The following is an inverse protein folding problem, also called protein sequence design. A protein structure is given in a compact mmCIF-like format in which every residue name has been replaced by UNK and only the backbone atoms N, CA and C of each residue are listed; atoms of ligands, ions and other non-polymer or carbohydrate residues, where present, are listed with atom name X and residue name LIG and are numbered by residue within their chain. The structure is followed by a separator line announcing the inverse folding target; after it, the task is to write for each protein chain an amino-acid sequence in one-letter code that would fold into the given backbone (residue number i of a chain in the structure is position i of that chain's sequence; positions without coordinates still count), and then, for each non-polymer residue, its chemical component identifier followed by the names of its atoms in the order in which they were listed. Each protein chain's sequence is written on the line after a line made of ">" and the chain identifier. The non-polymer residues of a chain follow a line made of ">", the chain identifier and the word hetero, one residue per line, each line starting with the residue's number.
data_IF_317146827978
#
_entry.id   IF_317146827978
#
_cell.length_a   1.000
_cell.length_b   1.000
_cell.length_c   1.000
_cell.angle_alpha   90.00
_cell.angle_beta   90.00
_cell.angle_gamma   90.00
#
_symmetry.space_group_name_H-M   'P 1'
#
loop_
_entity.id
_entity.type
_entity.pdbx_description
1 polymer ?
#
# COMPACT_ATOMS: atom_id res chain seq x y z
N UNK A 1 -0.27 -42.98 -44.59
CA UNK A 1 -1.42 -41.39 -43.45
C UNK A 1 -0.70 -40.48 -43.29
N UNK A 2 0.58 -40.48 -42.91
CA UNK A 2 1.34 -39.06 -43.23
C UNK A 2 1.34 -38.16 -44.28
N UNK A 3 1.87 -39.05 -45.03
CA UNK A 3 1.86 -38.10 -46.52
C UNK A 3 0.75 -37.44 -46.53
N UNK A 4 -0.48 -38.13 -47.01
CA UNK A 4 -1.72 -37.39 -46.91
C UNK A 4 -1.80 -36.31 -46.27
N UNK A 5 -1.67 -36.13 -44.74
CA UNK A 5 -1.64 -35.07 -43.69
C UNK A 5 -0.58 -34.06 -44.28
N UNK A 6 0.82 -34.69 -44.35
CA UNK A 6 1.56 -33.23 -45.42
C UNK A 6 1.04 -32.51 -46.03
N UNK A 7 0.38 -33.11 -47.43
CA UNK A 7 -0.02 -32.78 -48.39
C UNK A 7 -1.25 -31.65 -48.43
N UNK A 8 -2.50 -31.79 -47.06
CA UNK A 8 -3.22 -31.70 -46.98
C UNK A 8 -2.98 -30.20 -46.17
N UNK A 9 -1.89 -30.00 -44.98
CA UNK A 9 -1.52 -29.14 -44.95
C UNK A 9 -0.73 -28.20 -45.49
N UNK A 10 -0.14 -28.74 -46.76
CA UNK A 10 0.80 -28.08 -47.63
C UNK A 10 -0.54 -27.30 -48.51
N UNK A 11 -1.74 -27.70 -48.84
CA UNK A 11 -2.54 -27.17 -49.80
C UNK A 11 -3.32 -25.60 -48.46
N UNK A 12 -3.40 -26.13 -47.38
CA UNK A 12 -4.22 -25.02 -46.59
C UNK A 12 -2.83 -24.12 -46.42
N UNK A 13 -1.71 -24.35 -46.04
CA UNK A 13 -0.73 -23.40 -46.00
C UNK A 13 -0.55 -22.27 -47.26
N UNK A 14 -1.00 -23.14 -48.46
CA UNK A 14 -0.53 -22.11 -50.08
C UNK A 14 -2.05 -21.75 -49.53
N UNK A 15 -3.48 -21.97 -49.82
CA UNK A 15 -4.54 -20.85 -49.68
C UNK A 15 -4.13 -20.04 -48.66
N UNK A 16 -3.56 -19.72 -47.54
CA UNK A 16 -3.42 -18.78 -46.61
C UNK A 16 -2.33 -17.94 -47.09
N UNK A 17 -1.72 -18.43 -47.43
CA UNK A 17 -0.24 -17.32 -48.24
C UNK A 17 -1.15 -16.80 -49.56
N UNK A 18 -1.85 -17.13 -50.13
CA UNK A 18 -2.48 -16.53 -51.21
C UNK A 18 -3.23 -15.69 -50.44
N UNK A 19 -4.44 -15.59 -49.72
CA UNK A 19 -5.31 -14.91 -49.25
C UNK A 19 -4.33 -13.75 -48.67
N UNK A 20 -3.40 -13.42 -48.42
CA UNK A 20 -2.26 -12.94 -47.36
C UNK A 20 -2.10 -12.12 -48.40
N UNK A 21 -1.39 -12.61 -50.09
CA UNK A 21 -0.79 -11.52 -50.79
C UNK A 21 -2.23 -11.11 -51.45
N UNK A 22 -2.95 -11.60 -51.89
CA UNK A 22 -4.64 -10.74 -52.08
C UNK A 22 -4.83 -9.11 -51.04
N UNK A 23 -4.74 -9.78 -49.82
CA UNK A 23 -5.04 -8.44 -48.92
C UNK A 23 -3.79 -7.45 -49.27
N UNK A 24 -2.00 -7.79 -49.30
CA UNK A 24 -1.36 -6.53 -49.56
C UNK A 24 -1.56 -6.08 -50.72
N UNK A 25 -2.00 -6.98 -51.55
CA UNK A 25 -2.18 -5.95 -53.30
C UNK A 25 -3.39 -5.15 -52.89
N UNK A 26 -4.62 -5.52 -52.29
CA UNK A 26 -5.37 -4.49 -51.97
C UNK A 26 -5.06 -3.49 -51.27
N UNK A 27 -4.06 -3.56 -49.95
CA UNK A 27 -3.71 -2.24 -49.39
C UNK A 27 -2.73 -2.13 -49.91
N UNK A 28 -1.72 -2.19 -50.96
CA UNK A 28 -0.67 -1.09 -51.82
C UNK A 28 -1.60 -0.44 -52.49
N UNK A 29 -2.96 -1.18 -53.38
CA UNK A 29 -3.56 -0.27 -54.20
C UNK A 29 -4.09 1.38 -53.35
N UNK A 30 -5.02 0.85 -52.18
CA UNK A 30 -5.32 1.74 -51.00
C UNK A 30 -4.58 2.74 -50.80
N UNK A 31 -3.04 2.22 -50.66
CA UNK A 31 -2.08 3.12 -50.34
C UNK A 31 -1.65 4.07 -51.41
N UNK A 32 -1.14 3.84 -52.69
CA UNK A 32 -1.15 4.25 -54.02
C UNK A 32 -1.77 5.46 -53.98
N UNK A 33 -3.80 4.88 -53.69
CA UNK A 33 -4.34 5.86 -53.80
C UNK A 33 -4.51 7.05 -53.02
N UNK A 34 -3.72 6.68 -51.76
CA UNK A 34 -3.75 7.88 -50.73
C UNK A 34 -2.83 8.87 -51.48
N UNK A 35 -1.56 7.84 -51.73
CA UNK A 35 -0.55 8.73 -52.15
C UNK A 35 -0.58 9.81 -53.56
N UNK A 36 -1.71 8.97 -54.37
CA UNK A 36 -1.60 10.31 -55.53
C UNK A 36 -3.05 10.95 -54.81
N UNK A 37 -3.70 10.67 -53.75
CA UNK A 37 -4.76 12.15 -53.50
C UNK A 37 -3.76 12.79 -52.93
N UNK A 38 -2.68 12.57 -52.12
CA UNK A 38 -1.92 13.35 -50.99
C UNK A 38 -0.85 14.42 -52.31
N UNK A 39 -0.32 13.75 -53.18
CA UNK A 39 0.02 14.25 -54.20
C UNK A 39 -0.79 15.71 -54.83
N UNK A 40 -1.65 15.09 -55.50
CA UNK A 40 -2.48 15.99 -56.43
C UNK A 40 -3.01 17.40 -54.88
N UNK A 41 -3.33 16.89 -53.77
CA UNK A 41 -3.51 18.20 -52.67
C UNK A 41 -2.16 18.83 -52.64
N UNK A 42 -1.04 18.36 -52.41
CA UNK A 42 0.10 18.91 -52.50
C UNK A 42 0.78 20.01 -54.16
N UNK A 43 0.29 19.09 -55.40
CA UNK A 43 -0.19 20.49 -56.19
C UNK A 43 -1.09 21.15 -56.51
N UNK A 44 -2.17 20.81 -55.79
CA UNK A 44 -3.30 21.94 -55.98
C UNK A 44 -2.94 22.76 -54.83
N UNK A 45 -2.24 22.85 -54.07
CA UNK A 45 -1.67 23.80 -52.75
C UNK A 45 -0.63 24.40 -53.51
N UNK A 46 0.38 23.56 -54.08
CA UNK A 46 1.73 24.23 -54.62
C UNK A 46 1.08 25.10 -56.23
N UNK A 47 0.02 24.99 -57.02
CA UNK A 47 -0.48 25.83 -58.19
C UNK A 47 -1.59 27.04 -57.54
N UNK A 48 -1.88 27.00 -56.37
CA UNK A 48 -2.15 28.36 -55.55
C UNK A 48 -1.22 29.40 -55.18
N UNK A 49 -0.22 29.75 -56.18
CA UNK A 49 0.48 31.20 -56.07
C UNK A 49 -0.80 32.32 -56.29
N UNK A 50 -0.52 33.01 -54.75
CA UNK A 50 -1.62 33.80 -54.41
C UNK A 50 -2.99 34.00 -54.68
N UNK A 51 -3.99 33.70 -54.54
CA UNK A 51 -5.17 34.28 -54.02
C UNK A 51 -6.35 33.91 -53.09
N UNK A 52 -5.62 34.15 -51.90
CA UNK A 52 -6.78 34.40 -50.39
C UNK A 52 -7.93 34.45 -50.48
N UNK A 53 -8.96 33.47 -50.58
CA UNK A 53 -10.20 33.09 -50.27
C UNK A 53 -10.11 32.13 -49.27
N UNK A 54 -11.27 32.93 -48.54
CA UNK A 54 -11.68 32.75 -47.01
C UNK A 54 -12.64 31.32 -46.88
N UNK A 55 -13.13 31.15 -48.37
CA UNK A 55 -14.46 29.83 -48.24
C UNK A 55 -13.17 28.54 -48.56
N UNK A 56 -12.08 28.47 -48.63
CA UNK A 56 -11.44 27.37 -48.66
C UNK A 56 -10.64 27.03 -47.17
N UNK A 57 -10.18 28.19 -46.34
CA UNK A 57 -10.38 27.72 -45.10
C UNK A 57 -11.15 27.28 -44.27
N UNK A 58 -12.42 27.65 -44.59
CA UNK A 58 -13.71 27.52 -44.03
C UNK A 58 -13.98 25.72 -44.48
N UNK A 59 -13.71 25.46 -45.88
CA UNK A 59 -13.54 24.14 -46.14
C UNK A 59 -13.29 23.14 -45.25
N UNK A 60 -11.84 23.19 -45.46
CA UNK A 60 -10.39 22.26 -44.60
C UNK A 60 -11.17 22.67 -42.80
N UNK A 61 -11.77 23.56 -42.36
CA UNK A 61 -12.31 23.73 -41.13
C UNK A 61 -13.31 22.64 -40.80
N UNK A 62 -14.23 23.10 -41.67
CA UNK A 62 -15.57 22.32 -41.74
C UNK A 62 -15.14 20.57 -42.22
N UNK A 63 -14.31 20.42 -42.56
CA UNK A 63 -14.21 18.80 -43.07
C UNK A 63 -13.45 18.08 -42.23
N UNK A 64 -12.61 19.05 -41.21
CA UNK A 64 -12.19 18.21 -40.12
C UNK A 64 -13.11 18.74 -38.88
N UNK A 65 -13.47 19.80 -38.51
CA UNK A 65 -14.71 19.35 -37.99
C UNK A 65 -15.94 18.44 -37.90
N UNK A 66 -16.31 17.89 -39.19
CA UNK A 66 -16.84 16.70 -39.79
C UNK A 66 -16.44 15.36 -39.35
N UNK A 67 -15.30 15.16 -39.18
CA UNK A 67 -14.40 14.47 -39.18
C UNK A 67 -14.81 14.09 -37.43
N UNK A 68 -14.21 15.33 -36.54
CA UNK A 68 -14.44 15.12 -35.22
C UNK A 68 -15.97 15.02 -34.89
N UNK A 69 -16.83 15.21 -35.66
CA UNK A 69 -18.37 14.78 -35.12
C UNK A 69 -18.75 13.77 -35.76
N UNK A 70 -17.85 12.85 -36.07
CA UNK A 70 -18.04 11.04 -36.68
C UNK A 70 -18.85 10.40 -35.26
N UNK A 71 -19.54 9.78 -35.21
CA UNK A 71 -19.76 8.84 -34.11
C UNK A 71 -18.63 7.89 -33.49
N UNK A 72 -17.30 7.46 -34.66
CA UNK A 72 -16.53 6.65 -34.56
C UNK A 72 -15.56 7.67 -34.04
N UNK A 73 -15.15 9.04 -34.09
CA UNK A 73 -13.65 9.59 -33.87
C UNK A 73 -14.44 9.83 -32.19
N UNK A 74 -15.72 10.04 -31.83
CA UNK A 74 -16.21 10.46 -30.56
C UNK A 74 -16.39 9.06 -29.83
N UNK A 75 -16.54 8.04 -29.85
CA UNK A 75 -16.39 6.40 -29.28
C UNK A 75 -14.70 6.61 -29.26
N UNK A 76 -14.60 6.55 -30.32
CA UNK A 76 -12.71 6.61 -29.75
C UNK A 76 -11.91 7.25 -29.30
N UNK A 77 -12.38 8.75 -28.99
CA UNK A 77 -11.85 9.03 -28.15
C UNK A 77 -12.13 8.88 -26.54
N UNK A 78 -13.82 8.59 -26.49
CA UNK A 78 -14.45 8.08 -25.02
C UNK A 78 -13.22 6.83 -24.70
N UNK A 79 -13.18 6.06 -25.40
CA UNK A 79 -12.13 4.67 -25.20
C UNK A 79 -10.89 5.58 -24.51
N UNK A 80 -10.64 6.15 -25.08
CA UNK A 80 -8.86 7.19 -24.83
C UNK A 80 -8.77 7.97 -23.61
N UNK A 81 -10.21 8.11 -22.99
CA UNK A 81 -10.51 9.09 -22.14
C UNK A 81 -10.78 8.08 -21.31
N UNK A 82 -11.10 7.06 -21.03
CA UNK A 82 -11.38 6.00 -19.90
C UNK A 82 -10.30 5.23 -19.92
N UNK A 83 -9.04 4.99 -20.84
CA UNK A 83 -7.77 4.67 -20.89
C UNK A 83 -6.87 4.80 -19.68
N UNK A 84 -6.88 6.40 -20.07
CA UNK A 84 -6.19 7.89 -19.48
C UNK A 84 -6.67 7.69 -17.72
N UNK A 85 -7.76 7.57 -17.73
CA UNK A 85 -9.06 7.35 -16.41
C UNK A 85 -8.12 6.15 -15.44
N UNK A 86 -8.28 5.29 -16.23
CA UNK A 86 -8.06 4.22 -15.59
C UNK A 86 -6.34 3.56 -15.46
N UNK A 87 -5.51 4.64 -16.26
CA UNK A 87 -3.95 4.44 -16.36
C UNK A 87 -3.99 5.43 -14.82
N UNK A 88 -4.60 6.41 -14.48
CA UNK A 88 -4.22 7.68 -12.96
C UNK A 88 -4.56 6.46 -12.43
N UNK A 89 -5.58 5.50 -12.12
CA UNK A 89 -5.85 5.09 -10.88
C UNK A 89 -5.00 4.17 -10.68
N UNK A 90 -4.16 3.63 -12.05
CA UNK A 90 -3.14 2.72 -11.74
C UNK A 90 -2.14 2.87 -11.52
N UNK A 91 -1.80 3.92 -11.57
CA UNK A 91 -0.01 5.18 -11.08
C UNK A 91 -0.80 5.47 -9.71
N UNK A 92 -1.91 5.13 -9.24
CA UNK A 92 -2.01 5.81 -7.67
C UNK A 92 -2.25 4.50 -6.99
N UNK A 93 -2.46 3.19 -7.53
CA UNK A 93 -2.00 1.87 -7.02
C UNK A 93 -0.61 1.58 -6.19
N UNK A 94 0.17 2.04 -7.06
CA UNK A 94 1.82 2.40 -7.28
C UNK A 94 1.91 3.47 -6.51
N UNK A 95 1.37 4.07 -5.96
CA UNK A 95 2.24 4.92 -4.56
C UNK A 95 2.01 4.40 -3.29
N UNK A 96 3.20 4.76 -3.01
CA UNK A 96 3.70 4.61 -1.92
C UNK A 96 3.55 5.37 -0.81
N UNK A 97 3.01 5.93 0.09
CA UNK A 97 2.32 6.81 0.94
C UNK A 97 3.03 7.44 2.08
N UNK A 98 3.45 8.11 3.14
CA UNK A 98 3.79 9.01 3.95
C UNK A 98 3.04 8.38 5.31
N UNK A 99 2.18 8.09 5.33
CA UNK A 99 0.79 7.82 6.34
C UNK A 99 -0.15 7.07 5.98
N UNK A 100 -0.41 5.94 7.09
CA UNK A 100 -1.93 5.24 7.05
C UNK A 100 -3.27 6.33 6.49
N UNK A 101 -3.33 7.33 6.81
CA UNK A 101 -4.25 8.68 6.58
C UNK A 101 -4.03 9.34 5.00
N UNK A 102 -2.97 9.24 4.79
CA UNK A 102 -2.84 9.54 3.43
C UNK A 102 -2.99 8.05 2.37
N UNK A 103 -2.64 7.53 3.14
CA UNK A 103 -2.76 6.19 1.88
C UNK A 103 -4.38 6.11 1.85
N UNK A 104 -5.46 5.76 2.92
CA UNK A 104 -6.82 6.10 3.12
C UNK A 104 -7.25 7.87 2.10
N UNK A 105 -6.78 8.60 2.21
CA UNK A 105 -6.89 9.93 1.43
C UNK A 105 -7.35 9.17 -0.29
N UNK A 106 -5.71 8.64 -0.70
CA UNK A 106 -5.80 8.15 -2.28
C UNK A 106 -6.74 7.15 -2.55
N UNK A 107 -6.96 5.74 -1.25
CA UNK A 107 -7.79 5.40 -1.44
C UNK A 107 -8.93 5.74 -1.95
N UNK A 108 -10.00 6.35 -1.40
CA UNK A 108 -11.03 7.27 -1.49
C UNK A 108 -10.56 7.96 -2.83
N UNK A 109 -9.92 9.00 -3.37
CA UNK A 109 -10.24 9.21 -4.54
C UNK A 109 -10.33 8.44 -5.75
N UNK A 110 -9.18 7.45 -5.30
CA UNK A 110 -8.74 5.82 -6.12
C UNK A 110 -10.63 5.39 -6.82
N UNK A 111 -11.42 5.78 -5.45
CA UNK A 111 -12.70 4.64 -6.10
C UNK A 111 -13.52 5.91 -6.60
N UNK A 112 -13.26 7.26 -5.89
CA UNK A 112 -14.17 8.03 -6.31
C UNK A 112 -14.32 7.72 -8.35
N UNK A 113 -12.71 7.77 -8.79
CA UNK A 113 -12.58 7.79 -9.83
C UNK A 113 -13.08 6.15 -10.93
N UNK A 114 -12.80 5.33 -9.78
CA UNK A 114 -13.55 4.06 -10.28
C UNK A 114 -14.73 3.92 -11.00
N UNK A 115 -15.49 4.98 -9.86
CA UNK A 115 -17.04 4.60 -9.77
C UNK A 115 -17.47 5.47 -10.97
N UNK A 116 -16.61 7.26 -11.40
CA UNK A 116 -16.73 7.49 -12.58
C UNK A 116 -16.46 7.19 -14.12
N UNK A 117 -15.20 6.04 -13.54
CA UNK A 117 -14.99 5.47 -15.39
C UNK A 117 -15.90 4.06 -15.43
N UNK A 118 -16.85 3.28 -14.35
CA UNK A 118 -17.57 2.46 -14.77
C UNK A 118 -18.48 3.07 -14.87
N UNK A 119 -19.12 4.22 -14.91
CA UNK A 119 -20.48 4.79 -15.12
C UNK A 119 -20.25 5.44 -16.53
N UNK A 120 -18.67 5.57 -17.11
CA UNK A 120 -18.32 5.91 -18.28
C UNK A 120 -18.19 4.97 -19.67
N UNK A 121 -18.02 3.86 -19.02
CA UNK A 121 -18.25 2.70 -19.37
C UNK A 121 -19.28 1.93 -19.58
N UNK A 122 -20.61 2.14 -18.98
CA UNK A 122 -21.64 1.60 -19.11
C UNK A 122 -22.52 2.74 -20.29
N UNK A 123 -21.86 3.46 -19.71
CA UNK A 123 -22.26 4.79 -21.11
C UNK A 123 -21.80 4.32 -22.67
N UNK A 124 -21.00 3.95 -22.68
CA UNK A 124 -20.26 3.75 -23.65
C UNK A 124 -20.83 2.29 -24.12
N UNK A 125 -20.52 2.00 -23.47
CA UNK A 125 -21.95 -0.12 -23.13
C UNK A 125 -22.88 -0.19 -24.22
N UNK A 126 -23.79 1.16 -23.61
CA UNK A 126 -24.95 0.83 -24.10
C UNK A 126 -25.55 1.65 -25.26
N UNK A 127 -24.11 2.74 -25.74
CA UNK A 127 -24.25 3.23 -27.28
C UNK A 127 -23.39 2.19 -28.25
N UNK A 128 -22.68 1.28 -27.99
CA UNK A 128 -22.56 0.36 -28.68
C UNK A 128 -23.18 -0.34 -28.76
N UNK A 129 -24.40 -0.96 -27.77
CA UNK A 129 -25.77 -1.91 -28.30
C UNK A 129 -26.71 -0.95 -28.93
N UNK A 130 -27.10 0.28 -28.87
CA UNK A 130 -27.64 0.96 -30.01
C UNK A 130 -27.09 0.90 -31.18
N UNK A 131 -25.73 0.99 -31.65
CA UNK A 131 -24.98 0.58 -32.80
C UNK A 131 -25.27 -0.72 -33.50
N UNK A 132 -25.00 -1.76 -32.47
CA UNK A 132 -25.58 -3.08 -32.57
C UNK A 132 -26.87 -3.59 -33.65
N UNK A 133 -28.07 -2.38 -33.14
CA UNK A 133 -29.72 -2.67 -34.03
C UNK A 133 -29.84 -1.88 -34.91
N UNK A 134 -28.56 -1.15 -35.11
CA UNK A 134 -28.32 -0.46 -36.80
C UNK A 134 -27.57 -0.57 -37.89
N UNK A 135 -26.38 -1.00 -37.32
CA UNK A 135 -25.20 -1.72 -38.20
C UNK A 135 -24.85 -2.55 -37.69
N UNK A 136 -25.13 -4.04 -37.62
CA UNK A 136 -24.19 -5.15 -37.34
C UNK A 136 -23.08 -5.06 -37.44
N UNK A 137 -21.94 -5.01 -38.42
CA UNK A 137 -20.94 -5.33 -39.05
C UNK A 137 -19.86 -3.68 -38.15
N UNK A 138 -20.46 -2.81 -38.17
CA UNK A 138 -19.93 -1.55 -37.62
C UNK A 138 -19.55 -2.33 -36.18
N UNK A 139 -20.64 -2.71 -35.36
CA UNK A 139 -20.79 -2.89 -33.86
C UNK A 139 -20.02 -4.21 -33.46
N UNK A 140 -19.82 -5.31 -34.42
CA UNK A 140 -18.28 -6.02 -33.70
C UNK A 140 -17.24 -5.79 -33.40
N UNK A 141 -16.67 -4.73 -34.53
CA UNK A 141 -15.11 -3.97 -34.58
C UNK A 141 -15.76 -3.29 -32.92
N UNK A 142 -16.52 -2.56 -32.70
CA UNK A 142 -16.52 -1.56 -31.97
C UNK A 142 -16.81 -2.33 -29.99
N UNK A 143 -17.27 -3.57 -30.28
CA UNK A 143 -17.59 -4.74 -28.66
C UNK A 143 -15.64 -5.16 -29.02
N UNK A 144 -15.07 -5.44 -29.52
CA UNK A 144 -13.65 -6.09 -29.76
C UNK A 144 -13.36 -5.05 -29.15
N UNK A 145 -13.31 -3.59 -29.17
CA UNK A 145 -12.13 -2.58 -28.81
C UNK A 145 -12.72 -2.00 -27.33
N UNK A 146 -14.31 -2.18 -27.49
CA UNK A 146 -14.75 -2.08 -25.85
C UNK A 146 -14.09 -3.45 -24.58
N UNK A 147 -13.99 -4.05 -25.34
CA UNK A 147 -12.88 -5.45 -24.23
C UNK A 147 -12.07 -4.72 -23.65
N UNK A 148 -11.13 -4.00 -24.48
CA UNK A 148 -9.90 -3.81 -23.45
C UNK A 148 -10.36 -3.21 -22.77
N UNK A 149 -10.37 -1.42 -22.15
CA UNK A 149 -10.87 -0.71 -21.12
C UNK A 149 -11.93 -1.59 -20.22
N UNK A 150 -13.04 -2.58 -20.62
CA UNK A 150 -13.79 -3.58 -19.62
C UNK A 150 -12.70 -4.36 -18.96
N UNK A 151 -11.78 -5.11 -19.31
CA UNK A 151 -11.11 -5.61 -18.33
C UNK A 151 -9.88 -4.59 -17.81
N UNK A 152 -9.22 -3.78 -18.14
CA UNK A 152 -8.57 -2.58 -17.62
C UNK A 152 -9.09 -2.68 -16.86
N UNK A 153 -10.60 -1.98 -16.70
CA UNK A 153 -11.57 -1.39 -15.46
C UNK A 153 -12.17 -3.01 -14.64
N UNK A 154 -11.92 -3.69 -15.13
CA UNK A 154 -12.09 -4.97 -14.20
C UNK A 154 -10.58 -5.33 -13.08
N UNK A 155 -8.81 -5.26 -13.89
CA UNK A 155 -7.99 -5.57 -12.93
C UNK A 155 -7.87 -4.87 -12.04
N UNK A 156 -8.13 -3.38 -12.73
CA UNK A 156 -8.06 -1.72 -11.55
C UNK A 156 -8.44 -2.14 -10.48
N UNK A 157 -9.61 -2.24 -10.68
CA UNK A 157 -10.99 -2.55 -9.79
C UNK A 157 -10.68 -3.57 -8.44
N UNK A 158 -10.18 -4.90 -8.95
CA UNK A 158 -9.66 -5.96 -8.18
C UNK A 158 -8.34 -5.18 -7.78
N UNK A 159 -7.68 -4.77 -7.84
CA UNK A 159 -6.80 -4.53 -7.53
C UNK A 159 -6.89 -2.67 -6.02
N UNK A 160 -7.93 -2.26 -6.59
CA UNK A 160 -8.15 -1.63 -5.58
C UNK A 160 -8.93 -2.12 -4.47
N UNK A 161 -9.83 -2.69 -4.49
CA UNK A 161 -10.04 -3.92 -3.78
C UNK A 161 -9.41 -4.92 -2.72
N UNK A 162 -8.03 -5.30 -3.13
CA UNK A 162 -7.17 -5.68 -2.38
C UNK A 162 -6.64 -4.94 -1.52
N UNK A 163 -6.16 -3.79 -2.28
CA UNK A 163 -5.21 -2.44 -1.57
C UNK A 163 -6.42 -1.92 -0.46
N UNK A 164 -7.76 -2.04 -0.72
CA UNK A 164 -8.97 -1.18 1.01
C UNK A 164 -8.86 -2.67 1.48
N UNK A 165 -8.38 -3.36 1.47
CA UNK A 165 -8.56 -5.11 2.72
C UNK A 165 -7.13 -4.79 3.29
N UNK A 166 -5.81 -4.96 2.61
CA UNK A 166 -4.53 -4.58 2.96
C UNK A 166 -4.94 -3.15 4.01
N UNK A 167 -5.38 -1.81 3.32
CA UNK A 167 -5.60 -1.05 4.44
C UNK A 167 -5.76 -0.91 6.12
N UNK A 168 -7.18 -1.37 5.36
CA UNK A 168 -8.43 -2.14 6.40
C UNK A 168 -7.43 -2.72 7.58
N UNK A 169 -6.77 -3.81 7.54
CA UNK A 169 -5.90 -4.59 8.45
C UNK A 169 -4.98 -3.39 8.69
N UNK A 170 -3.96 -2.55 7.77
CA UNK A 170 -2.79 -1.88 8.50
C UNK A 170 -3.28 -1.41 9.81
N UNK A 171 -4.91 -0.41 9.47
CA UNK A 171 -5.53 0.37 10.36
C UNK A 171 -5.18 -0.47 11.37
N UNK A 172 -6.37 -1.59 11.63
CA UNK A 172 -6.47 -1.98 13.05
C UNK A 172 -4.96 -2.28 13.54
N UNK A 173 -3.72 -2.62 12.81
CA UNK A 173 -2.60 -2.85 13.30
C UNK A 173 -1.50 -2.12 13.78
N UNK A 174 -1.77 -1.05 13.26
CA UNK A 174 -1.18 0.40 13.81
C UNK A 174 -1.94 0.94 14.97
N UNK A 175 -3.10 0.63 15.14
CA UNK A 175 -3.86 1.09 16.88
C UNK A 175 -2.92 -0.34 17.89
N UNK A 176 -3.02 -1.57 17.68
CA UNK A 176 -2.58 -2.68 18.09
C UNK A 176 -0.85 -1.88 18.72
N UNK A 177 -0.20 -1.61 17.72
CA UNK A 177 1.03 -1.24 18.14
C UNK A 177 1.22 -0.16 18.69
N UNK A 178 0.31 0.86 18.51
CA UNK A 178 0.14 2.09 19.18
C UNK A 178 0.07 1.90 20.67
N UNK A 179 -0.68 0.85 21.15
CA UNK A 179 -1.39 0.47 22.22
C UNK A 179 -0.37 0.13 22.73
N UNK A 180 0.43 -1.22 22.05
CA UNK A 180 1.72 -1.65 22.84
C UNK A 180 3.03 -0.76 22.90
N UNK A 181 3.17 0.16 21.90
CA UNK A 181 4.36 0.95 22.47
C UNK A 181 4.03 1.94 23.72
N UNK A 182 2.94 1.98 23.64
CA UNK A 182 2.48 2.96 24.97
C UNK A 182 2.79 2.05 26.09
N UNK A 183 1.96 1.18 26.84
CA UNK A 183 2.15 0.03 27.32
C UNK A 183 3.94 -0.31 27.59
N UNK A 184 4.39 -0.05 26.60
CA UNK A 184 6.27 -0.23 27.14
C UNK A 184 6.87 0.67 27.30
N UNK A 185 6.40 1.79 26.71
CA UNK A 185 7.01 3.02 27.37
C UNK A 185 6.25 3.11 28.91
N UNK A 186 5.35 3.23 29.12
CA UNK A 186 4.81 3.01 30.72
C UNK A 186 5.08 1.60 31.69
N UNK A 187 5.49 0.78 31.12
CA UNK A 187 6.27 -0.60 31.58
C UNK A 187 8.25 0.26 31.61
N UNK A 188 8.91 0.51 30.91
CA UNK A 188 10.33 2.18 30.65
C UNK A 188 10.36 2.42 31.92
N UNK A 189 8.93 3.40 31.98
CA UNK A 189 9.11 4.69 33.38
C UNK A 189 9.02 4.04 34.59
N UNK A 190 8.32 3.25 34.20
CA UNK A 190 7.78 2.57 35.99
C UNK A 190 9.17 1.68 36.30
N UNK A 191 9.60 1.44 35.45
CA UNK A 191 10.96 -0.07 35.79
C UNK A 191 11.85 1.19 36.37
N UNK A 192 12.20 2.05 35.24
CA UNK A 192 13.31 2.97 35.56
C UNK A 192 13.02 3.53 37.40
N UNK A 193 11.58 3.67 37.57
CA UNK A 193 11.43 4.26 38.77
C UNK A 193 11.67 3.45 39.60
N UNK A 194 11.33 2.18 39.47
CA UNK A 194 11.66 1.25 40.66
C UNK A 194 13.27 0.75 40.92
N UNK A 195 14.01 0.96 39.87
CA UNK A 195 15.54 0.68 39.74
C UNK A 195 16.16 1.87 40.13
N UNK A 196 15.61 3.19 40.00
CA UNK A 196 16.01 4.52 40.68
C UNK A 196 16.12 4.72 42.14
N UNK A 197 14.62 4.19 42.68
CA UNK A 197 14.42 4.27 43.96
C UNK A 197 14.84 3.16 44.77
N UNK A 198 15.75 2.95 45.43
CA UNK A 198 16.41 1.95 46.24
C UNK A 198 15.76 2.36 47.78
N UNK A 199 14.61 1.92 47.85
CA UNK A 199 13.54 2.00 49.15
C UNK A 199 14.53 2.29 50.58
N UNK A 200 14.48 3.03 51.48
CA UNK A 200 14.95 3.08 52.34
C UNK A 200 14.30 1.89 53.38
N UNK A 201 15.41 0.95 53.19
CA UNK A 201 15.39 -0.42 53.43
C UNK A 201 15.09 -0.79 55.17
N UNK A 202 13.69 -0.25 55.30
CA UNK A 202 13.61 -0.11 56.87
C UNK A 202 13.03 -1.64 57.65
N UNK A 203 12.73 -2.81 56.77
CA UNK A 203 12.54 -4.01 57.11
C UNK A 203 12.81 -5.02 55.72
N UNK A 204 12.98 -6.28 56.46
CA UNK A 204 13.13 -7.34 55.50
C UNK A 204 11.83 -7.52 54.40
N UNK A 205 10.32 -7.55 54.77
CA UNK A 205 9.69 -7.43 54.65
C UNK A 205 9.00 -6.54 52.77
N UNK A 206 9.70 -5.04 53.34
CA UNK A 206 9.75 -4.27 51.88
C UNK A 206 11.04 -4.51 51.22
N UNK A 207 12.25 -5.01 51.42
CA UNK A 207 13.09 -5.95 50.49
C UNK A 207 12.42 -7.00 49.60
N UNK A 208 11.52 -8.12 50.26
CA UNK A 208 11.09 -9.17 49.80
C UNK A 208 9.79 -8.32 48.62
N UNK A 209 9.07 -7.96 49.23
CA UNK A 209 8.13 -7.11 48.43
C UNK A 209 8.71 -6.84 46.78
N UNK A 210 9.90 -5.56 47.49
CA UNK A 210 10.62 -5.16 45.90
C UNK A 210 11.15 -5.81 45.25
N UNK A 211 11.66 -6.88 45.69
CA UNK A 211 12.44 -8.23 44.89
C UNK A 211 11.62 -9.25 44.18
N UNK A 212 9.94 -9.52 44.48
CA UNK A 212 9.00 -9.91 43.73
C UNK A 212 8.41 -8.73 42.90
N UNK A 213 8.08 -7.39 42.54
CA UNK A 213 8.01 -6.58 41.77
C UNK A 213 8.91 -6.46 40.70
N UNK A 214 9.98 -6.27 41.15
CA UNK A 214 11.38 -6.35 40.05
C UNK A 214 11.10 -7.93 39.26
N UNK A 215 10.59 -8.85 39.83
CA UNK A 215 10.89 -9.83 39.05
C UNK A 215 9.89 -10.41 38.47
N UNK A 216 8.65 -9.83 38.82
CA UNK A 216 7.41 -9.54 37.76
C UNK A 216 7.84 -8.48 36.82
N UNK A 217 8.60 -7.09 36.95
CA UNK A 217 8.80 -6.30 35.77
C UNK A 217 9.73 -7.16 34.74
N UNK A 218 10.25 -7.73 34.91
CA UNK A 218 11.54 -9.04 34.88
C UNK A 218 10.48 -10.25 33.40
N UNK A 219 9.71 -10.69 34.11
CA UNK A 219 8.41 -11.52 33.34
C UNK A 219 8.02 -10.70 32.19
N UNK A 220 7.39 -9.52 32.62
CA UNK A 220 7.15 -9.05 31.74
C UNK A 220 8.35 -8.04 30.45
N UNK A 221 9.31 -7.81 30.66
CA UNK A 221 9.89 -7.48 29.65
C UNK A 221 10.14 -8.48 28.98
N UNK A 222 10.32 -9.57 29.00
CA UNK A 222 10.25 -11.12 27.87
C UNK A 222 8.86 -10.81 27.13
N UNK A 223 8.05 -10.55 27.28
CA UNK A 223 6.53 -10.80 26.27
C UNK A 223 6.65 -9.56 25.94
N UNK A 224 7.47 -8.06 26.33
CA UNK A 224 7.42 -7.15 25.62
C UNK A 224 8.27 -7.63 24.60
N UNK A 225 9.75 -7.24 24.92
CA UNK A 225 10.86 -7.75 23.42
C UNK A 225 10.04 -9.11 22.42
N UNK A 226 9.26 -10.00 22.75
CA UNK A 226 8.98 -11.14 21.82
C UNK A 226 7.78 -10.32 21.18
N UNK A 227 6.79 -9.45 21.59
CA UNK A 227 5.57 -8.93 21.40
C UNK A 227 6.42 -7.59 20.03
N UNK A 228 7.47 -6.43 20.67
CA UNK A 228 7.97 -5.89 19.84
C UNK A 228 8.84 -6.36 18.77
N UNK A 229 9.64 -7.57 18.88
CA UNK A 229 9.76 -8.20 17.71
C UNK A 229 9.17 -8.93 16.86
N UNK A 230 7.89 -9.20 16.85
CA UNK A 230 7.16 -9.45 15.97
C UNK A 230 6.76 -8.26 15.65
N UNK A 231 6.36 -7.44 15.80
CA UNK A 231 5.77 -6.25 14.62
C UNK A 231 7.08 -5.72 13.35
N UNK A 232 8.38 -5.80 13.63
CA UNK A 232 9.17 -5.80 12.46
C UNK A 232 8.92 -6.67 11.51
N UNK A 233 8.46 -7.90 11.22
CA UNK A 233 8.12 -8.99 10.40
C UNK A 233 6.78 -8.26 9.71
N UNK A 234 5.69 -7.60 10.30
CA UNK A 234 4.90 -7.49 9.87
C UNK A 234 4.99 -6.07 9.45
N UNK A 235 5.79 -5.03 9.56
CA UNK A 235 6.19 -4.13 8.69
C UNK A 235 7.04 -4.17 7.27
N UNK A 236 7.40 -4.79 7.38
CA UNK A 236 8.03 -5.53 5.59
C UNK A 236 6.85 -5.48 4.68
N UNK A 237 5.68 -6.37 5.30
CA UNK A 237 4.46 -6.22 4.31
C UNK A 237 3.80 -4.92 4.63
N UNK A 238 3.65 -3.90 5.34
CA UNK A 238 2.98 -3.26 5.42
C UNK A 238 3.68 -2.01 4.60
N UNK A 239 5.02 -2.18 3.97
CA UNK A 239 5.72 -0.97 3.95
C UNK A 239 5.77 -0.86 2.44
N UNK A 240 4.85 -1.43 1.55
CA UNK A 240 4.36 -1.50 0.38
C UNK A 240 3.10 -0.18 0.27
N UNK A 241 2.73 0.12 1.08
CA UNK A 241 1.68 0.80 1.24
C UNK A 241 1.93 2.18 1.86
N UNK A 242 2.45 2.08 2.24
CA UNK A 242 3.23 3.36 3.66
C UNK A 242 4.54 2.99 4.11
N UNK A 243 5.35 4.47 4.36
CA UNK A 243 6.56 4.32 4.59
C UNK A 243 6.70 3.79 6.26
N UNK A 244 7.23 3.09 7.19
CA UNK A 244 7.33 2.61 8.00
C UNK A 244 8.65 3.18 8.86
N UNK A 245 9.27 3.40 8.41
CA UNK A 245 10.86 3.88 8.89
C UNK A 245 10.74 4.32 9.92
N UNK A 246 9.91 5.26 10.36
CA UNK A 246 9.87 6.05 11.74
C UNK A 246 9.22 4.97 12.90
N UNK A 247 8.17 4.24 12.42
CA UNK A 247 7.33 3.40 13.26
C UNK A 247 8.81 2.79 13.35
N UNK A 248 9.93 1.70 12.75
CA UNK A 248 10.64 1.03 12.74
C UNK A 248 12.07 1.46 13.84
N UNK A 249 12.31 2.19 13.75
CA UNK A 249 12.63 3.34 14.65
C UNK A 249 12.27 3.27 15.76
N UNK A 250 11.25 3.71 16.34
CA UNK A 250 10.43 3.67 17.73
C UNK A 250 10.75 2.58 18.28
N UNK A 251 10.52 1.10 17.18
CA UNK A 251 9.72 -0.21 18.04
C UNK A 251 11.89 -0.24 18.64
N UNK A 252 12.29 0.14 17.89
CA UNK A 252 14.57 -0.59 17.87
C UNK A 252 15.04 0.41 18.97
N UNK A 253 14.33 1.79 19.41
CA UNK A 253 14.41 2.35 20.12
C UNK A 253 13.85 1.58 21.40
N UNK A 254 12.80 1.78 21.24
CA UNK A 254 11.99 0.75 22.82
C UNK A 254 12.95 -0.69 23.14
N UNK A 255 12.70 -1.38 22.17
CA UNK A 255 13.43 -2.38 22.48
C UNK A 255 14.72 -2.49 22.85
N UNK A 256 15.79 -1.85 22.76
CA UNK A 256 17.37 -1.23 23.63
C UNK A 256 16.77 -1.00 24.74
N UNK A 257 15.83 -0.20 25.25
CA UNK A 257 15.26 0.35 26.21
C UNK A 257 14.91 -0.29 27.18
N UNK A 258 14.17 -1.49 26.90
CA UNK A 258 13.57 -2.73 27.45
C UNK A 258 14.90 -3.82 27.77
N UNK A 259 15.65 -3.98 26.73
CA UNK A 259 17.07 -5.02 27.04
C UNK A 259 17.67 -4.37 28.32
N UNK A 260 17.65 -3.30 28.15
CA UNK A 260 18.76 -1.96 28.91
C UNK A 260 18.31 -2.48 30.72
N UNK A 261 17.22 -2.09 30.52
CA UNK A 261 16.02 -2.01 31.92
C UNK A 261 16.75 -3.59 32.31
N UNK A 262 16.08 -4.77 31.45
CA UNK A 262 15.99 -5.96 32.17
C UNK A 262 17.81 -6.68 32.54
N UNK A 263 18.38 -5.84 31.62
CA UNK A 263 19.72 -5.88 32.16
C UNK A 263 20.48 -5.29 33.67
N UNK A 264 19.51 -4.44 34.16
CA UNK A 264 19.65 -3.92 35.08
C UNK A 264 18.58 -4.43 36.33
N UNK A 265 18.19 -5.58 35.68
CA UNK A 265 17.33 -5.78 37.04
C UNK A 265 18.29 -7.11 37.09
N UNK A 266 18.58 -7.73 36.40
CA UNK A 266 19.06 -8.75 36.54
C UNK A 266 20.54 -8.86 37.01
N UNK A 267 20.83 -7.57 37.14
CA UNK A 267 22.29 -7.32 37.96
C UNK A 267 22.02 -6.69 39.55
N UNK A 268 20.69 -6.14 39.49
CA UNK A 268 20.39 -5.53 41.12
C UNK A 268 19.20 -6.60 41.66
N UNK A 269 18.68 -7.29 41.03
CA UNK A 269 17.30 -8.80 42.24
C UNK A 269 18.71 -9.59 42.58
N UNK A 270 19.83 -10.06 42.13
CA UNK A 270 19.89 -10.86 43.27
C UNK A 270 20.52 -10.30 44.54
N UNK A 271 20.82 -9.15 44.54
CA UNK A 271 21.28 -8.17 45.68
C UNK A 271 20.45 -7.79 46.62
N UNK A 272 19.45 -7.46 45.92
CA UNK A 272 17.88 -7.56 47.05
C UNK A 272 17.75 -8.43 47.33
N UNK A 273 17.48 -9.88 46.91
CA UNK A 273 16.89 -10.58 47.24
C UNK A 273 18.12 -11.33 48.72
N UNK A 274 19.72 -11.15 48.40
CA UNK A 274 20.55 -11.42 49.42
C UNK A 274 20.15 -10.46 50.70
N UNK A 275 19.78 -9.33 50.62
CA UNK A 275 19.49 -8.24 51.65
C UNK A 275 18.37 -8.77 52.66
N UNK A 276 16.91 -9.56 51.69
CA UNK A 276 15.22 -9.77 52.11
C UNK A 276 16.12 -10.76 53.16
N UNK A 277 17.48 -11.73 53.23
CA UNK A 277 17.44 -12.99 54.13
C UNK A 277 18.17 -13.24 54.83
N UNK A 278 18.79 -11.71 54.86
CA UNK A 278 20.12 -11.19 56.06
C UNK A 278 19.30 -10.96 57.51
N UNK A 279 18.92 -11.20 57.80
CA UNK A 279 18.17 -10.95 59.14
C UNK A 279 19.66 -9.87 59.92
N UNK A 280 19.46 -8.54 60.42
CA UNK A 280 20.61 -7.64 60.96
C UNK A 280 20.58 -8.18 62.33
N UNK A 281 21.79 -8.82 62.97
CA UNK A 281 22.54 -9.35 64.30
C UNK A 281 22.41 -8.83 65.58
N UNK A 282 22.02 -7.54 65.16
CA UNK A 282 22.73 -6.11 65.87
C UNK A 282 21.52 -5.13 65.84
N UNK A 283 20.51 -5.67 66.24
CA UNK A 283 19.45 -4.74 67.09
C UNK A 283 18.65 -5.18 68.02
N UNK A 284 19.30 -5.59 68.91
CA UNK A 284 18.90 -6.28 70.48
C UNK A 284 19.59 -6.63 71.38
N UNK A 285 20.40 -5.43 71.79
CA UNK A 285 21.29 -4.95 72.80
C UNK A 285 21.29 -3.84 73.08
N UNK A 286 19.99 -3.39 74.05
CA UNK A 286 20.16 -2.23 74.21
C UNK A 286 19.14 -1.31 74.80
N UNK A 287 18.77 -2.75 76.33
CA UNK A 287 17.50 -2.85 77.45
C UNK A 287 17.73 -4.03 78.28
N UNK A 288 19.19 -3.77 78.93
CA UNK A 288 19.14 -4.24 79.85
C UNK A 288 20.63 -4.54 81.02
N UNK A 289 20.61 -4.38 82.51
CA UNK A 289 21.64 -3.92 83.34
C UNK A 289 22.18 -2.53 83.47
N UNK A 290 21.36 -1.84 84.33
CA UNK A 290 22.13 -1.13 84.86
C UNK A 290 21.40 -1.51 86.49
N UNK A 291 21.29 -2.68 87.39
CA UNK A 291 22.63 -2.70 88.25
C UNK A 291 22.45 -1.75 89.94
N UNK A 292 21.60 -2.94 90.43
CA UNK A 292 21.26 -2.45 91.78
C UNK A 292 22.26 -2.67 92.92
N UNK A 293 22.16 -2.08 93.57
CA UNK A 293 22.99 -2.05 95.58
C UNK A 293 24.15 -1.44 96.13
N UNK A 294 24.34 -1.50 97.12
CA UNK A 294 23.51 -1.59 98.50
C UNK A 294 24.09 -0.21 99.09
N UNK A 295 22.78 -0.55 100.54
CA UNK A 295 22.90 0.02 101.84
C UNK A 295 24.03 0.61 102.83
N UNK A 296 23.89 1.42 103.46
CA UNK A 296 24.23 2.13 105.13
C UNK A 296 24.32 2.55 105.90
N UNK A 297 23.14 2.89 106.45
CA UNK A 297 23.13 2.58 107.88
C UNK A 297 23.04 3.61 108.95
N UNK A 298 22.10 3.79 109.76
CA UNK A 298 21.83 4.90 110.58
C UNK A 298 23.24 4.74 112.00
N UNK A 299 23.22 5.58 112.73
CA UNK A 299 22.29 5.82 113.68
C UNK A 299 21.54 7.14 114.38
#
# INVERSE_FOLDING_TARGET
>A
MLYFRLFQKAQKNEELVQNEIQERHSFTKELITLKNLFQQTTSSLQNMGLQDHPERAEQFEISNEVLKSSPSYAMSRKIDEINKGLHKVEKMLQQKSKSIEKAQEIQKKMWDELDLWHSKLNELDSEVHDIVEQDPGQAQEWMDRLMVPFQQYQQVSQRAEARTSQLNKATVKMEEYHDLLKSTEAWIENTSRLLANPADYDSPKTLSHHASTLQMALEDSEQKHNLLHSIFTDLEDLSVIFETDDLAQSIQELSRQVAALQQNIMESLPQIQRMAYTPSPYRGLGQAAVGANPRHLDP
#
